data_IF_646422421090
#
_entry.id   IF_646422421090
#
_cell.length_a   1.000
_cell.length_b   1.000
_cell.length_c   1.000
_cell.angle_alpha   90.00
_cell.angle_beta   90.00
_cell.angle_gamma   90.00
#
_symmetry.space_group_name_H-M   'P 1'
#
loop_
_entity.id
_entity.type
_entity.pdbx_description
1 polymer ?
#
# COMPACT_ATOMS: atom_id res chain seq x y z
N UNK A 1 -19.59 0.24 15.96
CA UNK A 1 -19.76 -1.07 16.67
C UNK A 1 -19.09 -1.36 18.00
N UNK A 2 -19.08 -2.07 18.87
CA UNK A 2 -18.38 -2.31 19.74
C UNK A 2 -17.35 -2.68 19.41
N UNK A 3 -15.99 -2.64 20.02
CA UNK A 3 -15.10 -3.25 18.97
C UNK A 3 -13.77 -4.01 19.53
N UNK A 4 -13.38 -5.27 19.11
CA UNK A 4 -12.45 -5.42 19.90
C UNK A 4 -11.22 -4.23 20.02
N UNK A 5 -10.47 -3.97 20.98
CA UNK A 5 -9.59 -2.58 21.33
C UNK A 5 -8.34 -3.34 20.80
N UNK A 6 -7.86 -3.15 19.09
CA UNK A 6 -6.92 -3.26 19.00
C UNK A 6 -6.56 -1.35 18.07
N UNK A 7 -5.30 -1.59 18.32
CA UNK A 7 -5.05 0.13 17.54
C UNK A 7 -3.39 -0.30 16.69
N UNK A 8 -3.50 0.69 15.48
CA UNK A 8 -2.37 0.61 14.62
C UNK A 8 -1.83 2.02 14.83
N UNK A 9 -0.70 2.54 15.08
CA UNK A 9 -0.33 4.31 15.17
C UNK A 9 1.17 4.53 14.48
N UNK A 10 1.40 5.50 14.47
CA UNK A 10 2.54 6.03 14.39
C UNK A 10 2.74 7.12 14.88
N UNK A 11 4.30 7.51 15.05
CA UNK A 11 4.62 8.51 16.63
C UNK A 11 6.49 8.90 15.58
N UNK A 12 6.47 10.26 15.74
CA UNK A 12 7.93 10.56 15.14
C UNK A 12 9.09 10.01 15.97
N UNK A 13 8.55 9.86 16.87
CA UNK A 13 9.67 9.63 18.34
C UNK A 13 9.97 8.16 18.78
N UNK A 14 8.54 6.96 17.87
CA UNK A 14 8.20 6.12 18.20
C UNK A 14 8.23 4.69 16.67
N UNK A 15 8.42 5.64 16.08
CA UNK A 15 7.64 4.55 14.81
C UNK A 15 6.08 3.85 14.59
N UNK A 16 6.51 3.19 13.68
CA UNK A 16 4.68 2.41 13.72
C UNK A 16 4.91 1.42 14.92
N UNK A 17 3.50 1.54 15.35
CA UNK A 17 3.19 0.67 16.73
C UNK A 17 1.56 -0.15 16.49
N UNK A 18 2.05 -0.95 17.50
CA UNK A 18 0.39 -1.81 17.72
C UNK A 18 0.12 -2.19 18.62
N UNK A 19 -0.94 -2.07 18.82
CA UNK A 19 -1.31 -2.03 20.79
C UNK A 19 -2.58 -3.19 20.70
N UNK A 20 -2.73 -4.31 21.99
CA UNK A 20 -3.76 -4.95 21.96
C UNK A 20 -4.41 -5.06 23.33
N UNK A 21 -5.49 -4.96 23.48
CA UNK A 21 -6.40 -4.93 24.81
C UNK A 21 -5.94 -6.94 25.18
N UNK A 22 -5.36 -7.63 26.17
CA UNK A 22 -5.73 -8.87 26.58
C UNK A 22 -6.38 -8.73 27.52
N UNK A 23 -6.85 -9.88 28.01
CA UNK A 23 -8.05 -10.47 28.63
C UNK A 23 -7.81 -9.69 30.51
N UNK A 24 -8.93 -8.70 31.01
CA UNK A 24 -8.65 -9.05 32.28
C UNK A 24 -7.92 -7.94 33.50
N UNK A 25 -6.93 -7.26 32.74
CA UNK A 25 -6.02 -6.24 32.91
C UNK A 25 -6.55 -5.01 32.31
N UNK A 26 -6.73 -4.07 33.15
CA UNK A 26 -6.62 -2.69 32.78
C UNK A 26 -5.34 -1.79 31.86
N UNK A 27 -4.62 -2.96 32.05
CA UNK A 27 -3.09 -2.73 31.22
C UNK A 27 -3.07 -2.93 29.67
N UNK A 28 -3.11 -1.86 28.90
CA UNK A 28 -2.70 -2.18 27.27
C UNK A 28 -1.64 -3.32 27.34
N UNK A 29 -1.57 -3.90 26.34
CA UNK A 29 -0.54 -5.19 25.71
C UNK A 29 -0.10 -4.17 24.71
N UNK A 30 0.10 -2.67 24.48
CA UNK A 30 0.75 -1.96 23.53
C UNK A 30 2.17 -3.09 23.20
N UNK A 31 2.50 -2.63 21.92
CA UNK A 31 4.19 -2.37 21.52
C UNK A 31 4.26 -1.06 21.78
N UNK A 32 4.11 -0.47 22.19
CA UNK A 32 4.54 1.21 22.89
C UNK A 32 5.21 1.28 23.81
N UNK A 33 5.83 0.41 24.75
CA UNK A 33 7.07 0.50 25.36
C UNK A 33 7.30 -0.82 26.35
N UNK A 34 6.10 -2.02 26.40
CA UNK A 34 6.83 -3.11 27.11
C UNK A 34 7.49 -4.32 27.05
N UNK A 35 8.11 -4.58 25.71
CA UNK A 35 9.29 -5.23 25.42
C UNK A 35 9.91 -4.92 24.09
N UNK A 36 10.05 -3.91 24.28
CA UNK A 36 11.12 -3.68 22.77
C UNK A 36 12.27 -3.54 23.45
N UNK A 37 12.71 -2.84 25.01
CA UNK A 37 13.72 -3.03 25.46
C UNK A 37 14.75 -4.09 25.82
N UNK A 38 13.94 -5.05 25.67
CA UNK A 38 14.54 -6.67 25.98
C UNK A 38 15.81 -7.00 24.52
N UNK A 39 15.86 -6.71 23.62
CA UNK A 39 15.74 -7.24 22.32
C UNK A 39 16.29 -6.40 21.11
N UNK A 40 17.16 -4.93 21.42
CA UNK A 40 18.19 -4.41 20.80
C UNK A 40 17.58 -3.87 19.35
N UNK A 41 16.18 -4.37 18.85
CA UNK A 41 15.59 -3.60 17.69
C UNK A 41 15.55 -2.59 17.60
N UNK A 42 15.64 -1.72 16.27
CA UNK A 42 15.64 -0.81 16.16
C UNK A 42 14.13 0.02 15.26
N UNK A 43 13.85 0.91 15.81
CA UNK A 43 12.25 1.15 15.04
C UNK A 43 11.99 1.16 13.62
N UNK A 44 11.10 0.85 13.63
CA UNK A 44 11.12 0.88 11.42
C UNK A 44 9.85 1.88 11.38
N UNK A 45 10.86 3.02 10.76
CA UNK A 45 10.52 4.35 10.63
C UNK A 45 9.70 4.11 8.46
N UNK A 46 8.62 4.66 8.74
CA UNK A 46 8.19 4.57 7.17
C UNK A 46 8.78 6.02 6.98
N UNK A 47 8.41 6.10 5.08
CA UNK A 47 9.47 7.07 4.69
C UNK A 47 8.43 8.34 4.90
N UNK A 48 8.98 9.59 5.27
CA UNK A 48 7.91 10.55 5.24
C UNK A 48 7.41 11.09 3.75
N UNK A 49 6.32 11.51 4.25
CA UNK A 49 5.88 12.21 3.10
C UNK A 49 5.56 11.10 1.16
N UNK A 50 5.43 9.74 2.22
CA UNK A 50 5.29 8.63 1.47
C UNK A 50 3.98 8.03 1.28
N UNK A 51 3.69 6.92 0.75
CA UNK A 51 2.31 6.50 1.08
C UNK A 51 3.37 5.13 1.22
N UNK A 52 2.46 4.60 2.30
CA UNK A 52 2.49 3.15 2.73
C UNK A 52 1.64 2.32 3.33
N UNK A 53 1.60 1.32 2.56
CA UNK A 53 0.43 0.13 2.90
C UNK A 53 0.75 -0.30 4.61
N UNK A 54 0.08 -0.77 5.21
CA UNK A 54 0.34 -1.07 6.63
C UNK A 54 -0.49 -2.23 7.28
N UNK A 55 0.09 -3.53 7.56
CA UNK A 55 -1.42 -3.95 7.85
C UNK A 55 -0.67 -4.99 8.91
N UNK A 56 -1.58 -5.42 9.90
CA UNK A 56 -1.34 -6.48 11.16
C UNK A 56 -2.69 -7.47 11.13
N UNK A 57 -2.10 -8.66 11.17
CA UNK A 57 -2.81 -9.74 11.29
C UNK A 57 -2.50 -10.13 12.80
N UNK A 58 -3.32 -11.18 13.56
CA UNK A 58 -3.04 -12.23 14.32
C UNK A 58 -4.54 -13.34 14.35
N UNK A 59 -3.93 -14.34 14.36
CA UNK A 59 -4.30 -15.82 14.03
C UNK A 59 -4.78 -16.44 15.49
N UNK A 60 -4.74 -15.83 16.41
CA UNK A 60 -4.63 -16.00 17.77
C UNK A 60 -3.18 -17.04 18.71
N UNK A 61 -2.55 -17.36 17.50
CA UNK A 61 -0.92 -17.33 18.40
C UNK A 61 -0.03 -16.52 18.02
N UNK A 62 -0.04 -15.77 16.58
CA UNK A 62 1.07 -15.02 16.03
C UNK A 62 0.99 -13.63 15.73
N UNK A 63 1.28 -12.27 16.49
CA UNK A 63 0.92 -11.20 15.58
C UNK A 63 2.12 -10.79 14.86
N UNK A 64 1.43 -10.25 13.62
CA UNK A 64 2.53 -10.66 12.26
C UNK A 64 2.04 -8.96 12.13
N UNK A 65 3.20 -8.08 11.61
CA UNK A 65 3.38 -6.81 10.87
C UNK A 65 3.71 -6.19 9.80
N UNK A 66 3.14 -6.11 8.81
CA UNK A 66 3.12 -6.24 7.47
C UNK A 66 3.76 -4.58 6.62
N UNK A 67 4.46 -4.18 5.94
CA UNK A 67 4.97 -2.60 5.69
C UNK A 67 4.95 -3.54 3.99
N UNK A 68 4.34 -2.02 3.11
CA UNK A 68 4.13 -2.24 1.68
C UNK A 68 4.34 -3.90 1.37
N UNK A 69 3.25 -4.81 1.98
CA UNK A 69 2.86 -5.79 1.94
C UNK A 69 4.32 -7.62 2.30
N UNK A 70 5.40 -6.43 2.80
CA UNK A 70 6.46 -7.51 3.33
C UNK A 70 6.14 -7.20 4.96
N UNK A 71 6.21 -8.80 5.50
CA UNK A 71 6.38 -9.29 7.04
C UNK A 71 7.41 -8.46 7.64
N UNK A 72 7.54 -7.33 7.67
CA UNK A 72 9.07 -6.70 8.82
C UNK A 72 8.99 -7.40 10.49
N UNK A 73 8.06 -7.98 11.21
CA UNK A 73 7.99 -8.78 12.58
C UNK A 73 6.93 -9.41 12.38
N UNK A 74 6.88 -10.30 13.19
CA UNK A 74 6.56 -11.40 14.28
C UNK A 74 6.86 -11.49 15.46
N UNK A 75 5.46 -11.84 16.28
CA UNK A 75 5.97 -12.46 17.68
C UNK A 75 4.77 -13.70 17.73
N UNK A 76 5.13 -14.60 18.89
CA UNK A 76 4.50 -15.52 19.07
C UNK A 76 3.41 -14.94 20.32
N UNK A 77 2.27 -14.11 20.47
CA UNK A 77 1.33 -13.63 20.93
C UNK A 77 -0.12 -14.96 21.39
N UNK A 78 -0.09 -15.81 22.44
CA UNK A 78 -1.28 -16.52 21.84
C UNK A 78 -1.98 -16.29 23.15
N UNK A 79 -3.38 -15.32 22.54
CA UNK A 79 -4.04 -14.70 23.17
C UNK A 79 -5.48 -14.60 22.43
N UNK A 80 -6.87 -14.35 23.46
CA UNK A 80 -7.57 -14.87 22.64
C UNK A 80 -8.24 -12.74 23.04
N UNK A 81 -9.24 -12.58 21.91
CA UNK A 81 -9.31 -10.96 21.82
C UNK A 81 -10.48 -11.34 22.54
N UNK A 82 -10.92 -10.07 23.15
CA UNK A 82 -12.27 -10.04 23.31
C UNK A 82 -13.13 -8.36 23.17
N UNK A 83 -13.90 -8.32 22.53
CA UNK A 83 -15.20 -7.51 22.49
C UNK A 83 -15.07 -6.80 23.87
N UNK A 84 -14.91 -5.08 23.53
CA UNK A 84 -14.79 -3.95 24.99
C UNK A 84 -16.04 -3.35 24.35
N UNK A 85 -16.31 -2.56 24.86
CA UNK A 85 -17.33 -1.80 23.87
C UNK A 85 -17.25 -0.39 23.92
N UNK A 86 -15.64 -0.28 23.66
CA UNK A 86 -15.01 1.37 23.48
C UNK A 86 -15.44 1.00 21.96
N UNK A 87 -15.48 2.17 21.16
CA UNK A 87 -15.83 2.53 19.71
C UNK A 87 -14.55 2.43 18.72
N UNK A 88 -13.97 1.56 18.07
CA UNK A 88 -13.13 1.84 16.89
C UNK A 88 -12.82 3.04 16.53
N UNK A 89 -11.69 3.85 16.55
CA UNK A 89 -11.42 4.96 16.18
C UNK A 89 -10.00 4.68 14.82
N UNK A 90 -10.52 5.65 14.13
CA UNK A 90 -8.87 5.47 12.62
C UNK A 90 -8.46 7.22 13.04
N UNK A 91 -7.00 6.82 12.69
CA UNK A 91 -5.96 8.11 12.78
C UNK A 91 -6.05 8.56 14.31
N UNK A 92 -6.54 8.02 15.32
CA UNK A 92 -6.32 8.19 16.62
C UNK A 92 -6.30 7.34 17.77
N UNK A 93 -6.07 7.54 18.79
CA UNK A 93 -6.54 6.57 20.11
C UNK A 93 -7.04 6.69 20.50
N UNK A 94 -8.11 5.69 21.68
CA UNK A 94 -8.96 6.08 23.05
C UNK A 94 -8.22 6.74 24.18
N UNK A 95 -8.93 6.89 25.16
CA UNK A 95 -8.19 7.41 26.63
C UNK A 95 -7.35 6.07 26.92
N UNK A 96 -6.44 6.26 27.10
CA UNK A 96 -5.50 7.27 28.00
C UNK A 96 -4.50 7.88 27.18
N UNK A 97 -4.45 7.27 25.40
CA UNK A 97 -3.28 7.89 25.00
C UNK A 97 -4.16 8.87 23.52
N UNK A 98 -5.49 9.48 23.78
CA UNK A 98 -5.72 10.13 23.23
C UNK A 98 -5.19 11.64 22.32
N UNK A 99 -3.67 11.42 22.75
CA UNK A 99 -2.83 12.80 22.14
C UNK A 99 -2.19 12.00 21.19
N UNK A 100 -2.45 10.81 20.89
CA UNK A 100 -1.55 9.87 19.80
C UNK A 100 -2.10 10.15 18.39
N UNK A 101 -2.17 11.26 17.97
CA UNK A 101 -2.80 10.80 16.59
C UNK A 101 -1.91 10.69 15.35
N UNK A 102 -2.64 10.44 14.60
CA UNK A 102 -1.57 10.43 12.78
C UNK A 102 -1.61 11.75 12.43
N UNK A 103 -0.40 12.09 12.41
CA UNK A 103 -0.25 13.51 11.47
C UNK A 103 0.37 13.07 10.03
N UNK A 104 -1.32 12.62 9.15
CA UNK A 104 -1.11 12.63 7.73
C UNK A 104 -2.23 11.73 7.48
N UNK A 105 -2.08 11.47 6.06
CA UNK A 105 -3.48 11.20 4.90
C UNK A 105 -3.56 9.59 4.90
N UNK A 106 -4.86 8.77 5.36
CA UNK A 106 -5.29 7.47 5.04
C UNK A 106 -6.28 7.28 4.06
N UNK A 107 -6.50 6.29 3.65
CA UNK A 107 -7.09 5.50 2.95
C UNK A 107 -7.27 4.19 2.83
N UNK A 108 -8.04 3.72 2.19
CA UNK A 108 -7.86 1.82 2.14
C UNK A 108 -8.38 1.16 2.92
N UNK A 109 -9.11 1.83 4.05
CA UNK A 109 -8.69 1.51 6.02
C UNK A 109 -10.02 0.21 5.78
N UNK A 110 -9.66 -0.99 5.69
CA UNK A 110 -10.02 -2.16 6.03
C UNK A 110 -9.85 -3.27 7.63
N UNK A 111 -11.02 -3.96 8.05
CA UNK A 111 -10.81 -4.49 9.31
C UNK A 111 -11.48 -5.99 8.70
N UNK A 112 -11.10 -7.24 9.16
CA UNK A 112 -10.77 -8.37 8.73
C UNK A 112 -11.19 -9.27 10.51
N UNK A 113 -12.40 -10.36 10.32
CA UNK A 113 -12.26 -11.31 11.49
C UNK A 113 -11.38 -12.59 10.97
N UNK A 114 -10.54 -12.46 9.84
CA UNK A 114 -9.81 -13.12 9.37
C UNK A 114 -8.39 -12.93 9.70
N UNK A 115 -7.53 -13.40 9.96
CA UNK A 115 -5.98 -13.46 9.34
C UNK A 115 -5.34 -13.54 8.02
N UNK A 116 -5.18 -12.54 7.36
CA UNK A 116 -4.97 -12.54 6.16
C UNK A 116 -3.42 -13.00 5.74
N UNK A 117 -3.25 -13.78 5.06
CA UNK A 117 -1.85 -14.12 4.72
C UNK A 117 -1.34 -13.03 3.86
N UNK A 118 -0.13 -13.35 3.76
CA UNK A 118 0.60 -11.88 3.61
C UNK A 118 0.79 -12.13 1.78
N UNK A 119 0.53 -13.12 0.99
CA UNK A 119 -0.12 -13.02 -0.26
C UNK A 119 -1.85 -12.30 -0.69
N UNK A 120 -2.68 -12.76 0.52
CA UNK A 120 -3.78 -11.81 0.72
C UNK A 120 -3.49 -10.08 0.54
N UNK A 121 -2.68 -10.11 1.81
CA UNK A 121 -2.24 -8.63 1.76
C UNK A 121 -1.89 -8.15 0.94
N UNK A 122 -1.19 -8.39 -0.12
CA UNK A 122 -0.66 -8.14 -1.30
C UNK A 122 -1.44 -7.96 -2.44
N UNK A 123 -2.08 -8.86 -2.67
CA UNK A 123 -3.28 -8.39 -3.53
C UNK A 123 -4.00 -7.52 -3.06
N UNK A 124 -4.46 -7.22 -2.31
CA UNK A 124 -5.30 -6.16 -1.71
C UNK A 124 -4.24 -4.65 -1.55
N UNK A 125 -3.20 -5.17 -1.89
CA UNK A 125 -2.34 -3.79 -2.17
C UNK A 125 -2.86 -2.81 -3.50
N UNK A 126 -3.32 -3.43 -4.49
CA UNK A 126 -3.51 -2.97 -6.01
C UNK A 126 -4.84 -3.38 -5.95
N UNK A 127 -5.51 -4.26 -5.39
CA UNK A 127 -7.21 -4.65 -5.45
C UNK A 127 -8.02 -4.48 -4.43
N UNK A 128 -8.38 -2.99 -4.69
CA UNK A 128 -9.55 -2.68 -3.56
C UNK A 128 -10.50 -3.96 -3.05
N UNK A 129 -11.04 -3.73 -1.47
CA UNK A 129 -12.48 -4.62 -1.82
C UNK A 129 -13.45 -4.24 -2.25
N UNK A 130 -14.51 -5.42 -2.74
CA UNK A 130 -15.66 -4.62 -3.18
C UNK A 130 -16.54 -4.44 -2.12
N UNK A 131 -16.10 -5.02 -0.47
CA UNK A 131 -17.26 -4.89 0.21
C UNK A 131 -18.18 -5.91 0.69
N UNK A 132 -18.09 -7.41 -0.16
CA UNK A 132 -18.56 -8.47 -0.27
C UNK A 132 -17.90 -9.75 0.03
N UNK A 133 -16.72 -9.43 0.89
CA UNK A 133 -15.55 -10.44 1.09
C UNK A 133 -15.96 -11.14 2.52
N UNK A 134 -15.63 -12.56 2.47
CA UNK A 134 -15.92 -13.07 3.27
C UNK A 134 -14.74 -12.96 4.64
N UNK A 135 -15.30 -12.31 5.58
CA UNK A 135 -14.44 -12.28 6.99
C UNK A 135 -14.11 -11.00 6.95
N UNK A 136 -14.79 -9.72 6.00
CA UNK A 136 -14.64 -8.52 6.13
C UNK A 136 -15.25 -8.21 6.93
N UNK A 137 -15.05 -6.97 7.89
CA UNK A 137 -16.21 -6.64 8.67
C UNK A 137 -16.51 -5.07 8.80
N UNK A 138 -15.61 -4.29 8.17
CA UNK A 138 -15.76 -3.12 7.86
C UNK A 138 -14.70 -2.87 6.65
N UNK A 139 -15.03 -1.42 5.56
CA UNK A 139 -14.14 -1.06 4.85
C UNK A 139 -14.42 0.52 4.40
N UNK A 140 -13.67 1.03 4.88
CA UNK A 140 -13.92 2.43 4.57
C UNK A 140 -12.63 2.85 2.95
N UNK A 141 -13.31 3.01 2.35
CA UNK A 141 -12.34 4.03 0.99
C UNK A 141 -11.73 5.28 1.06
N UNK A 142 -12.57 5.97 1.88
CA UNK A 142 -12.01 7.24 2.05
C UNK A 142 -12.54 8.22 0.49
N UNK A 143 -13.47 7.60 -0.68
CA UNK A 143 -13.71 7.71 -1.39
C UNK A 143 -15.41 8.02 -1.69
N UNK A 144 -16.35 7.27 -0.61
CA UNK A 144 -18.04 7.52 -0.33
C UNK A 144 -17.86 7.96 1.03
N UNK A 145 -18.51 9.17 0.74
CA UNK A 145 -18.97 10.03 1.84
C UNK A 145 -19.36 11.17 2.00
N UNK A 146 -20.37 12.01 2.52
CA UNK A 146 -20.17 13.34 2.94
C UNK A 146 -20.18 14.16 3.95
N UNK A 147 -19.63 15.35 4.09
CA UNK A 147 -19.59 16.72 5.27
C UNK A 147 -18.42 15.54 6.09
N UNK A 148 -19.01 14.65 7.02
CA UNK A 148 -18.17 14.11 8.20
C UNK A 148 -18.74 12.87 8.49
N UNK A 149 -19.28 12.10 7.37
CA UNK A 149 -19.80 10.63 7.20
C UNK A 149 -18.78 10.16 6.53
N UNK A 150 -18.64 9.13 6.91
CA UNK A 150 -17.48 8.10 6.37
C UNK A 150 -18.49 6.73 6.07
N UNK A 151 -18.19 6.78 5.12
CA UNK A 151 -19.73 5.39 4.73
C UNK A 151 -18.79 3.99 4.60
N UNK A 152 -19.26 2.96 5.50
CA UNK A 152 -18.86 1.55 5.29
C UNK A 152 -18.84 0.80 4.15
N UNK A 153 -18.32 0.50 3.23
CA UNK A 153 -18.36 -0.01 2.16
C UNK A 153 -19.20 -1.48 2.14
N UNK A 154 -19.30 -1.71 3.38
CA UNK A 154 -19.71 -3.83 3.63
C UNK A 154 -21.11 -3.13 3.74
N UNK A 155 -22.05 -4.72 3.73
CA UNK A 155 -23.18 -4.61 4.38
C UNK A 155 -23.53 -4.31 6.03
N UNK A 156 -22.21 -3.98 6.55
CA UNK A 156 -22.54 -4.06 7.96
C UNK A 156 -23.30 -2.56 8.76
N UNK A 157 -23.39 -1.63 7.97
CA UNK A 157 -23.41 -0.60 8.45
C UNK A 157 -22.54 0.13 8.89
N UNK A 158 -21.36 0.14 9.44
CA UNK A 158 -20.32 0.63 10.63
C UNK A 158 -20.23 1.90 9.85
N UNK A 159 -20.64 3.01 9.54
CA UNK A 159 -20.66 4.22 9.41
C UNK A 159 -20.01 4.98 10.34
N UNK A 160 -18.45 5.74 9.39
CA UNK A 160 -17.80 6.31 10.47
C UNK A 160 -18.03 7.89 10.86
N UNK A 161 -17.90 8.40 11.95
CA UNK A 161 -17.28 10.44 11.80
C UNK A 161 -16.34 10.83 11.65
N UNK A 162 -16.36 11.58 11.10
CA UNK A 162 -15.22 11.91 10.76
C UNK A 162 -14.66 13.23 11.66
N UNK A 163 -14.11 13.16 12.70
CA UNK A 163 -13.96 14.30 13.54
C UNK A 163 -12.52 14.83 13.39
N UNK A 164 -12.30 16.07 13.26
CA UNK A 164 -10.95 17.53 13.25
C UNK A 164 -10.29 16.96 11.72
N UNK A 165 -10.15 15.64 11.40
CA UNK A 165 -9.68 15.48 9.73
C UNK A 165 -10.04 16.27 9.17
N UNK A 166 -9.76 15.96 7.84
CA UNK A 166 -10.24 16.51 6.53
C UNK A 166 -10.21 15.86 5.06
N UNK A 167 -11.01 15.46 4.73
CA UNK A 167 -11.23 15.33 2.88
C UNK A 167 -9.92 15.61 2.36
N UNK A 168 -8.72 14.83 1.55
CA UNK A 168 -7.73 15.13 1.06
C UNK A 168 -8.18 14.49 -0.35
N UNK A 169 -7.39 15.17 -1.59
CA UNK A 169 -7.74 14.98 -3.13
C UNK A 169 -5.80 14.11 -3.41
N UNK A 170 -5.48 13.84 -2.36
CA UNK A 170 -4.17 13.13 -2.68
C UNK A 170 -4.22 11.99 -2.75
N UNK A 171 -4.02 11.06 -3.24
CA UNK A 171 -4.27 9.18 -3.26
C UNK A 171 -2.77 8.38 -3.19
N UNK A 172 -3.32 7.69 -2.58
CA UNK A 172 -2.42 6.29 -3.08
C UNK A 172 -2.37 5.92 -3.90
N UNK A 173 -0.63 5.99 -4.41
CA UNK A 173 0.15 5.84 -5.81
C UNK A 173 -0.65 4.68 -7.07
N UNK A 174 -1.39 4.11 -5.72
CA UNK A 174 -2.23 2.49 -6.33
C UNK A 174 -4.03 2.87 -6.34
N UNK A 175 -4.00 2.95 -7.42
CA UNK A 175 -5.98 2.52 -7.13
C UNK A 175 -6.38 2.17 -8.60
N UNK A 176 -6.00 2.21 -9.63
CA UNK A 176 -6.17 1.35 -10.80
C UNK A 176 -5.31 -0.24 -10.40
N UNK A 177 -6.34 -1.17 -11.41
CA UNK A 177 -5.79 -2.05 -11.52
C UNK A 177 -4.23 -2.14 -11.89
N UNK A 178 -3.71 -3.73 -11.55
CA UNK A 178 -2.01 -3.88 -11.78
C UNK A 178 -2.31 -4.63 -13.25
N UNK A 179 -1.16 -4.04 -14.09
CA UNK A 179 -1.03 -4.83 -15.57
C UNK A 179 0.45 -5.42 -15.42
N UNK A 180 0.50 -6.67 -15.48
CA UNK A 180 1.86 -7.22 -15.22
C UNK A 180 2.26 -7.14 -16.82
N UNK A 181 4.14 -7.55 -16.59
CA UNK A 181 4.88 -7.30 -17.99
C UNK A 181 6.11 -8.18 -17.17
N UNK A 182 6.12 -9.18 -18.42
CA UNK A 182 7.33 -10.14 -18.32
C UNK A 182 7.81 -10.67 -19.53
N UNK A 183 9.17 -10.49 -19.78
CA UNK A 183 9.82 -11.33 -20.66
C UNK A 183 9.61 -12.41 -21.06
N UNK A 184 8.76 -13.50 -20.44
CA UNK A 184 8.53 -14.60 -20.94
C UNK A 184 6.55 -14.43 -21.48
N UNK A 185 6.11 -13.72 -21.13
CA UNK A 185 4.64 -12.97 -21.50
C UNK A 185 4.59 -13.16 -22.91
N UNK A 186 3.30 -12.29 -23.45
CA UNK A 186 2.93 -12.13 -24.20
C UNK A 186 1.93 -10.46 -24.73
N UNK A 187 2.18 -10.11 -25.41
CA UNK A 187 1.26 -8.84 -25.71
C UNK A 187 0.06 -8.83 -26.15
N UNK A 188 -0.23 -10.24 -26.79
CA UNK A 188 -1.26 -10.99 -27.10
C UNK A 188 -2.39 -11.22 -25.53
N UNK A 189 -2.11 -11.30 -24.36
CA UNK A 189 -2.07 -11.37 -23.43
C UNK A 189 -3.30 -10.38 -22.49
N UNK A 190 -3.82 -10.99 -21.35
CA UNK A 190 -4.77 -10.02 -20.94
C UNK A 190 -4.14 -8.66 -19.71
N UNK A 191 -3.00 -9.24 -19.89
CA UNK A 191 -2.16 -8.22 -18.56
C UNK A 191 -2.41 -8.59 -17.45
N UNK A 192 -2.63 -9.83 -17.00
CA UNK A 192 -2.89 -10.69 -15.57
C UNK A 192 -1.81 -11.14 -15.42
N UNK A 193 -1.55 -11.26 -14.11
CA UNK A 193 -0.21 -11.63 -12.95
C UNK A 193 -0.20 -13.22 -13.59
N UNK A 194 -1.29 -14.04 -14.45
CA UNK A 194 -0.77 -15.55 -15.14
C UNK A 194 -0.90 -15.21 -16.46
N UNK A 195 -1.29 -13.93 -17.49
CA UNK A 195 -0.79 -13.87 -18.44
C UNK A 195 -0.27 -12.47 -18.77
N UNK A 196 1.03 -12.51 -18.45
CA UNK A 196 1.35 -11.07 -18.41
C UNK A 196 1.84 -10.79 -19.96
N UNK A 197 1.69 -9.47 -20.54
CA UNK A 197 2.45 -8.65 -21.09
C UNK A 197 3.85 -9.13 -21.83
N UNK A 198 4.23 -9.12 -22.73
CA UNK A 198 5.31 -9.16 -22.80
C UNK A 198 6.47 -7.62 -23.15
N UNK A 199 6.24 -6.97 -23.42
CA UNK A 199 6.37 -5.72 -23.06
C UNK A 199 5.77 -4.46 -22.85
N UNK A 200 6.75 -3.33 -22.04
CA UNK A 200 6.34 -2.47 -20.73
C UNK A 200 5.27 -1.61 -21.77
N UNK A 201 5.50 -1.06 -22.96
CA UNK A 201 4.49 -0.70 -23.79
C UNK A 201 3.28 -1.19 -23.63
N UNK A 202 2.89 -2.27 -24.62
CA UNK A 202 1.88 -2.72 -24.42
C UNK A 202 1.01 -2.65 -22.55
N UNK A 203 1.59 -2.96 -21.45
CA UNK A 203 1.42 -2.72 -19.93
C UNK A 203 0.95 -0.99 -20.13
N UNK A 204 1.67 -0.45 -20.30
CA UNK A 204 1.08 1.41 -20.58
C UNK A 204 0.25 1.34 -21.36
N UNK A 205 -0.45 0.59 -22.83
CA UNK A 205 -1.05 1.11 -23.58
C UNK A 205 -2.81 0.43 -22.96
N UNK A 206 -2.57 -0.51 -22.31
CA UNK A 206 -3.28 -1.24 -21.60
C UNK A 206 -4.36 -0.12 -20.47
N UNK A 207 -3.20 0.49 -19.69
CA UNK A 207 -3.69 1.38 -18.55
C UNK A 207 -4.48 2.33 -19.03
N UNK A 208 -5.15 2.56 -17.28
CA UNK A 208 -5.46 3.73 -18.10
C UNK A 208 -4.83 4.78 -16.25
N UNK A 209 -5.34 6.43 -16.41
CA UNK A 209 -5.01 7.21 -15.33
C UNK A 209 -5.34 6.52 -13.93
N UNK A 210 -4.06 6.21 -12.80
CA UNK A 210 -4.39 5.33 -11.28
C UNK A 210 -3.95 4.21 -11.34
N UNK A 211 -3.66 4.06 -12.28
CA UNK A 211 -3.39 2.07 -13.47
C UNK A 211 -1.67 2.03 -12.51
N UNK A 212 -1.45 0.80 -12.31
CA UNK A 212 -0.03 0.67 -12.05
C UNK A 212 0.92 -0.45 -13.36
N UNK A 213 1.60 -0.67 -13.68
CA UNK A 213 2.26 -1.61 -14.47
C UNK A 213 3.83 -2.32 -13.91
N UNK A 214 3.22 -2.98 -13.33
CA UNK A 214 4.10 -4.02 -13.05
C UNK A 214 5.07 -5.31 -13.49
N UNK A 215 6.64 -4.94 -13.60
CA UNK A 215 7.40 -4.98 -14.70
C UNK A 215 8.12 -6.33 -13.66
N UNK A 216 8.41 -7.63 -14.22
CA UNK A 216 9.21 -8.88 -13.68
C UNK A 216 10.79 -8.39 -13.83
N UNK A 217 11.66 -8.85 -13.43
CA UNK A 217 12.85 -8.81 -13.52
C UNK A 217 13.19 -9.28 -15.39
N UNK A 218 13.98 -8.75 -15.96
CA UNK A 218 14.72 -8.70 -17.09
C UNK A 218 15.29 -7.68 -18.02
N UNK A 219 15.15 -7.77 -19.02
CA UNK A 219 15.89 -6.90 -20.21
C UNK A 219 14.69 -6.43 -21.06
N UNK A 220 14.39 -4.87 -21.12
CA UNK A 220 13.20 -4.71 -22.61
C UNK A 220 13.73 -3.64 -23.24
N UNK A 221 13.80 -4.42 -24.21
CA UNK A 221 14.60 -3.17 -25.18
C UNK A 221 13.76 -2.11 -26.04
N UNK A 222 13.36 -1.36 -25.40
CA UNK A 222 11.62 -0.82 -25.51
C UNK A 222 12.36 0.78 -25.70
N UNK A 223 12.01 1.78 -26.07
CA UNK A 223 11.63 2.96 -25.75
C UNK A 223 10.00 3.64 -25.61
N UNK A 224 9.95 3.37 -24.17
CA UNK A 224 8.56 3.52 -23.70
C UNK A 224 7.92 5.10 -23.62
N UNK A 225 6.38 4.95 -23.75
CA UNK A 225 6.11 6.59 -24.03
C UNK A 225 4.72 6.24 -22.93
N UNK A 226 4.89 6.71 -21.51
CA UNK A 226 3.25 7.29 -21.07
C UNK A 226 2.47 7.86 -21.59
N UNK A 227 2.44 8.25 -22.86
CA UNK A 227 1.34 8.90 -23.21
C UNK A 227 0.37 9.57 -22.57
N UNK A 228 1.01 10.55 -22.02
CA UNK A 228 0.05 11.50 -21.08
C UNK A 228 -0.77 10.77 -19.69
N UNK A 229 -0.57 9.37 -19.76
CA UNK A 229 -0.99 8.76 -18.32
C UNK A 229 -0.02 9.14 -17.03
N UNK A 230 -1.18 9.06 -16.23
CA UNK A 230 -0.64 9.64 -14.50
C UNK A 230 -0.99 8.03 -14.28
N UNK A 231 0.00 7.16 -14.30
CA UNK A 231 0.68 6.01 -13.99
C UNK A 231 1.53 5.93 -13.31
N UNK A 232 1.91 4.53 -12.67
CA UNK A 232 2.64 3.91 -12.09
C UNK A 232 3.51 2.77 -12.76
N UNK A 233 4.84 3.12 -13.63
CA UNK A 233 5.44 1.71 -13.97
C UNK A 233 6.44 1.29 -13.04
N UNK A 234 6.57 0.18 -12.63
CA UNK A 234 7.60 0.12 -11.41
C UNK A 234 7.54 -1.53 -11.49
N UNK A 235 9.20 -1.99 -11.27
CA UNK A 235 9.22 -3.34 -11.34
C UNK A 235 8.79 -3.71 -9.53
N UNK A 236 9.30 -4.93 -9.48
CA UNK A 236 8.97 -5.64 -8.10
C UNK A 236 9.51 -4.48 -7.13
N UNK A 237 10.63 -4.09 -7.46
CA UNK A 237 10.87 -3.02 -6.13
C UNK A 237 9.99 -2.19 -5.27
N UNK A 238 8.85 -2.00 -6.06
CA UNK A 238 7.78 -1.31 -6.14
C UNK A 238 6.96 -2.36 -4.52
N UNK A 239 6.58 -3.08 -4.76
CA UNK A 239 5.92 -3.92 -3.81
C UNK A 239 6.63 -4.82 -3.06
N UNK A 240 7.69 -5.21 -3.41
CA UNK A 240 9.29 -6.08 -2.02
C UNK A 240 9.69 -4.94 -1.76
N UNK A 241 10.14 -3.86 -1.88
CA UNK A 241 11.52 -2.85 -1.53
C UNK A 241 12.73 -3.85 -1.87
N UNK A 242 12.90 -4.96 -2.34
CA UNK A 242 14.31 -5.06 -2.40
C UNK A 242 15.16 -4.48 -3.80
N UNK A 243 16.07 -3.79 -3.13
CA UNK A 243 16.79 -3.34 -4.30
C UNK A 243 17.23 -4.25 -5.33
N UNK A 244 17.52 -5.40 -5.59
CA UNK A 244 17.78 -6.12 -6.11
C UNK A 244 17.13 -6.01 -7.56
N UNK A 245 15.82 -5.79 -7.40
CA UNK A 245 14.93 -5.67 -8.92
C UNK A 245 14.91 -4.23 -9.25
N UNK A 246 16.23 -3.32 -8.92
CA UNK A 246 16.07 -2.41 -9.70
C UNK A 246 17.51 -2.45 -10.46
N UNK A 247 18.64 -3.11 -10.20
CA UNK A 247 19.67 -3.74 -11.16
C UNK A 247 19.07 -5.18 -12.28
N UNK A 248 18.35 -5.76 -11.72
CA UNK A 248 17.40 -6.85 -12.55
C UNK A 248 16.57 -6.65 -13.39
N UNK A 249 16.08 -5.44 -13.08
CA UNK A 249 14.66 -4.79 -14.41
C UNK A 249 15.63 -3.38 -14.78
N UNK A 250 16.09 -3.75 -16.59
CA UNK A 250 16.42 -3.09 -17.49
C UNK A 250 15.32 -2.26 -18.42
N UNK A 251 15.73 -1.67 -18.91
CA UNK A 251 14.90 -0.84 -20.13
C UNK A 251 16.16 -0.09 -21.08
N UNK A 252 16.34 -1.31 -22.19
CA UNK A 252 17.09 -0.94 -22.97
C UNK A 252 16.74 0.15 -24.12
N UNK A 253 16.86 1.07 -24.54
CA UNK A 253 16.63 2.12 -25.41
C UNK A 253 17.48 1.66 -26.92
N UNK A 254 18.36 0.59 -26.87
CA UNK A 254 19.07 -0.10 -28.40
C UNK A 254 19.34 1.21 -28.90
N UNK A 255 20.32 2.10 -28.14
CA UNK A 255 21.11 3.49 -29.37
C UNK A 255 20.57 3.95 -29.87
N UNK A 256 19.17 3.67 -29.57
CA UNK A 256 17.44 4.80 -30.09
C UNK A 256 16.96 6.04 -28.82
N UNK A 257 16.41 7.26 -29.24
CA UNK A 257 16.06 8.13 -28.78
C UNK A 257 16.13 8.15 -26.84
N UNK A 258 15.47 8.54 -26.60
CA UNK A 258 15.25 8.20 -25.11
C UNK A 258 14.65 7.40 -24.49
N UNK A 259 14.71 6.58 -23.52
CA UNK A 259 14.43 5.09 -23.40
C UNK A 259 13.18 5.48 -22.57
N UNK A 260 13.01 6.60 -21.48
CA UNK A 260 11.42 6.85 -21.35
C UNK A 260 11.02 8.54 -22.34
N UNK A 261 9.85 8.59 -22.40
CA UNK A 261 9.38 9.83 -22.68
C UNK A 261 8.22 10.22 -21.74
N UNK A 262 7.99 11.15 -21.18
CA UNK A 262 6.70 11.88 -20.79
C UNK A 262 6.46 13.17 -21.99
N UNK A 263 5.13 13.17 -22.39
CA UNK A 263 4.54 13.91 -23.54
C UNK A 263 3.91 15.05 -23.24
N UNK A 264 2.53 15.08 -22.46
CA UNK A 264 1.84 16.06 -22.13
C UNK A 264 0.70 16.05 -21.00
N UNK A 265 0.31 16.67 -19.96
CA UNK A 265 -0.91 15.75 -19.27
C UNK A 265 0.03 14.89 -18.07
N UNK A 266 0.98 14.09 -18.17
CA UNK A 266 1.56 13.88 -16.71
C UNK A 266 1.89 14.13 -15.71
N UNK A 267 1.78 14.70 -14.86
CA UNK A 267 1.63 15.36 -13.44
C UNK A 267 2.21 14.72 -12.26
N UNK A 268 2.33 15.08 -10.91
CA UNK A 268 3.32 14.49 -9.96
C UNK A 268 2.93 13.09 -10.08
N UNK A 269 1.78 12.80 -10.16
CA UNK A 269 1.42 11.20 -9.78
C UNK A 269 2.03 9.99 -11.01
N UNK A 270 2.83 10.74 -11.68
CA UNK A 270 3.54 9.91 -12.87
C UNK A 270 4.27 9.83 -12.59
N UNK A 271 4.71 8.11 -12.70
CA UNK A 271 6.10 7.43 -11.17
C UNK A 271 6.60 5.92 -12.25
N UNK A 272 7.92 6.67 -12.68
CA UNK A 272 8.85 5.40 -12.94
C UNK A 272 9.60 5.37 -11.86
N UNK A 273 9.76 3.57 -11.41
CA UNK A 273 10.08 3.50 -9.95
C UNK A 273 11.01 1.89 -10.46
N UNK A 274 12.42 1.68 -9.82
CA UNK A 274 13.00 0.53 -9.41
C UNK A 274 13.87 -0.02 -11.01
N UNK A 275 14.04 0.71 -11.90
CA UNK A 275 14.63 0.35 -13.04
C UNK A 275 15.85 0.76 -13.20
N UNK A 276 17.18 0.23 -13.67
CA UNK A 276 18.06 0.23 -14.50
C UNK A 276 17.86 0.83 -16.21
N UNK A 277 18.15 2.45 -16.83
CA UNK A 277 17.90 2.36 -17.88
C UNK A 277 19.38 2.88 -18.43
N UNK A 278 19.06 2.19 -19.64
CA UNK A 278 20.74 2.09 -20.38
C UNK A 278 20.32 2.32 -21.66
N UNK A 279 21.38 2.31 -22.94
CA UNK A 279 21.04 2.35 -24.08
C UNK A 279 20.48 4.05 -25.05
N UNK A 280 19.94 4.91 -24.06
CA UNK A 280 19.57 5.59 -24.88
C UNK A 280 20.32 7.15 -25.30
N UNK A 281 20.26 7.72 -26.85
CA UNK A 281 20.75 8.47 -27.34
C UNK A 281 19.90 9.96 -27.16
N UNK A 282 19.03 9.84 -26.01
CA UNK A 282 18.17 11.13 -25.98
C UNK A 282 17.35 11.80 -27.24
N UNK A 283 16.26 12.83 -27.22
CA UNK A 283 16.02 13.43 -28.23
C UNK A 283 15.92 14.76 -28.01
N UNK A 284 16.78 15.63 -28.59
CA UNK A 284 16.72 17.21 -27.75
C UNK A 284 15.18 17.86 -28.69
N UNK A 285 13.92 17.21 -27.98
CA UNK A 285 12.60 17.48 -27.94
C UNK A 285 12.21 18.98 -27.03
N UNK A 286 13.35 20.03 -27.63
CA UNK A 286 13.82 20.81 -26.31
C UNK A 286 11.92 21.69 -25.73
N UNK A 287 11.30 20.67 -24.85
CA UNK A 287 10.68 21.41 -23.84
C UNK A 287 11.44 21.67 -22.86
N UNK A 288 11.79 23.06 -22.39
CA UNK A 288 11.79 23.33 -20.80
C UNK A 288 10.31 24.17 -20.12
N UNK A 289 9.64 23.17 -19.82
CA UNK A 289 8.47 23.23 -19.04
C UNK A 289 8.76 22.85 -17.43
#
# INVERSE_FOLDING_TARGET
GKGNSYMLGMNETWGLYVELLPTGSGTWEGLNNTYLVSNGLSPHFLSENAWSQVATTHDGQDLKVYVNGVMIHQITLSINLNQNDQSTVIGNCSSPHADRWLNGIIDETSIWNTALSQSEIQSYMTTSPTGNESGLVGYWNFNSGTGTTLVDQTANDNDGTISGATWSTDIPFYSGPSWYVSTSGSDDNDGSENNPFSTIQAGIDASSDGDTVLVAEGTYTENINYNGKNIVVGSFYLTTQDTSYISSTNIDGNQSGSVVTFVNNEDATTVLIGFTLQNGTGTDDGDRG
#
